data_IF_086151453544
#
_entry.id   IF_086151453544
#
_cell.length_a   1.000
_cell.length_b   1.000
_cell.length_c   1.000
_cell.angle_alpha   90.00
_cell.angle_beta   90.00
_cell.angle_gamma   90.00
#
_symmetry.space_group_name_H-M   'P 1'
#
loop_
_entity.id
_entity.type
_entity.pdbx_description
1 polymer ?
#
# COMPACT_ATOMS: atom_id res chain seq x y z
N UNK A 1 4.53 9.88 -4.06
CA UNK A 1 3.27 9.24 -4.34
C UNK A 1 3.23 8.47 -5.25
N UNK A 2 2.51 7.02 -5.73
CA UNK A 2 1.81 6.52 -6.81
C UNK A 2 0.59 7.01 -7.09
N UNK A 3 0.00 7.28 -7.77
CA UNK A 3 -1.31 7.14 -8.37
C UNK A 3 -2.23 7.19 -9.67
N UNK A 4 -2.06 6.15 -10.47
CA UNK A 4 -3.28 6.87 -11.62
C UNK A 4 -3.92 7.74 -11.81
N UNK A 5 -5.36 7.50 -10.52
CA UNK A 5 -6.00 8.46 -10.66
C UNK A 5 -5.87 9.98 -10.27
N UNK A 6 -4.53 10.59 -10.24
CA UNK A 6 -4.10 11.71 -9.98
C UNK A 6 -4.70 12.65 -11.38
N UNK A 7 -4.43 12.46 -12.63
CA UNK A 7 -4.46 12.76 -13.69
C UNK A 7 -6.18 13.22 -14.23
N UNK A 8 -7.22 12.24 -13.02
CA UNK A 8 -9.13 12.37 -13.65
C UNK A 8 -9.53 13.03 -12.46
N UNK A 9 -8.81 13.06 -11.43
CA UNK A 9 -9.03 14.27 -10.26
C UNK A 9 -9.69 15.06 -9.96
N UNK A 10 -10.52 15.97 -9.88
CA UNK A 10 -11.20 17.23 -9.71
C UNK A 10 -10.66 17.96 -8.85
N UNK A 11 -10.36 17.74 -7.77
CA UNK A 11 -9.24 18.11 -6.68
C UNK A 11 -7.85 17.38 -6.53
N UNK A 12 -6.92 17.70 -6.69
CA UNK A 12 -5.51 16.76 -6.53
C UNK A 12 -5.12 17.06 -5.46
N UNK A 13 -5.19 16.08 -4.06
CA UNK A 13 -4.44 16.60 -3.04
C UNK A 13 -3.14 16.45 -2.90
N UNK A 14 -2.41 16.18 -3.56
CA UNK A 14 -0.64 16.06 -3.78
C UNK A 14 -0.38 17.33 -4.71
N UNK A 15 -1.38 18.30 -4.95
CA UNK A 15 -0.82 19.40 -5.67
C UNK A 15 0.21 20.37 -5.21
N UNK A 16 0.57 20.50 -3.86
CA UNK A 16 1.87 21.21 -3.25
C UNK A 16 2.68 20.30 -3.11
N UNK A 17 3.44 18.99 -3.75
CA UNK A 17 4.23 18.19 -3.73
C UNK A 17 4.87 18.35 -4.90
N UNK A 18 6.00 18.03 -4.61
CA UNK A 18 7.01 18.60 -5.69
C UNK A 18 6.76 17.53 -6.93
N UNK A 19 7.41 17.75 -8.08
CA UNK A 19 6.58 16.98 -9.23
C UNK A 19 7.79 15.25 -9.44
N UNK A 20 8.52 15.69 -8.73
CA UNK A 20 9.65 14.50 -8.51
C UNK A 20 9.32 13.36 -7.59
N UNK A 21 8.20 13.98 -6.99
CA UNK A 21 7.95 12.96 -5.84
C UNK A 21 6.37 12.17 -5.85
N UNK A 22 5.64 12.80 -7.27
CA UNK A 22 4.87 12.44 -7.99
C UNK A 22 4.58 11.42 -9.24
N UNK A 23 3.87 10.75 -9.01
CA UNK A 23 4.13 9.13 -10.04
C UNK A 23 2.37 9.32 -10.20
N UNK A 24 2.61 9.21 -11.94
CA UNK A 24 0.39 9.04 -12.10
C UNK A 24 0.80 7.16 -12.82
N UNK A 25 1.89 6.49 -12.57
CA UNK A 25 2.59 5.20 -12.70
C UNK A 25 3.22 4.38 -12.18
N UNK A 26 2.82 3.04 -11.41
CA UNK A 26 4.28 2.67 -11.22
C UNK A 26 4.78 1.50 -11.49
N UNK A 27 6.07 1.94 -11.98
CA UNK A 27 6.88 1.01 -12.90
C UNK A 27 8.14 0.89 -11.98
N UNK A 28 9.26 -0.23 -12.75
CA UNK A 28 10.51 -0.58 -11.73
C UNK A 28 11.52 0.60 -11.74
N UNK A 29 11.35 1.11 -13.22
CA UNK A 29 12.31 2.54 -12.67
C UNK A 29 11.84 3.71 -11.82
N UNK A 30 10.66 4.25 -12.13
CA UNK A 30 10.37 4.65 -11.23
C UNK A 30 10.18 4.45 -9.42
N UNK A 31 9.97 3.44 -9.26
CA UNK A 31 10.41 2.76 -7.72
C UNK A 31 11.00 2.71 -7.01
N UNK A 32 12.49 1.87 -8.57
CA UNK A 32 13.70 1.78 -7.86
C UNK A 32 14.62 3.21 -7.95
N UNK A 33 14.34 4.61 -9.03
CA UNK A 33 14.67 5.71 -8.59
C UNK A 33 14.13 6.66 -7.37
N UNK A 34 13.19 6.51 -7.09
CA UNK A 34 12.42 6.71 -6.02
C UNK A 34 13.22 6.06 -4.84
N UNK A 35 13.74 5.19 -4.17
CA UNK A 35 14.31 4.78 -3.67
C UNK A 35 15.67 5.11 -3.25
N UNK A 36 16.67 5.13 -4.45
CA UNK A 36 18.03 5.82 -4.68
C UNK A 36 17.90 7.02 -4.09
N UNK A 37 16.86 8.09 -4.47
CA UNK A 37 16.61 9.05 -4.06
C UNK A 37 16.91 9.82 -2.43
N UNK A 38 15.76 7.96 -1.67
CA UNK A 38 16.12 7.94 -0.22
C UNK A 38 17.24 7.50 0.50
N UNK A 39 18.11 6.50 -0.08
CA UNK A 39 18.68 5.39 0.37
C UNK A 39 19.67 5.96 1.40
N UNK A 40 20.38 7.37 1.39
CA UNK A 40 21.26 7.87 2.13
C UNK A 40 20.63 9.19 2.84
N UNK A 41 19.29 9.16 3.18
CA UNK A 41 18.88 10.53 3.54
C UNK A 41 18.82 10.69 4.68
N UNK A 42 18.70 9.70 5.58
CA UNK A 42 17.95 9.39 7.12
C UNK A 42 16.70 10.53 7.46
N UNK A 43 16.17 10.34 6.23
CA UNK A 43 14.98 10.76 6.45
C UNK A 43 13.32 9.75 6.38
N UNK A 44 12.20 10.28 7.17
CA UNK A 44 11.17 9.41 7.32
C UNK A 44 10.55 9.97 6.74
N UNK A 45 10.39 8.68 5.26
CA UNK A 45 9.48 8.45 4.41
C UNK A 45 8.01 7.89 4.10
N UNK A 46 7.12 8.72 3.58
CA UNK A 46 6.16 7.83 3.66
C UNK A 46 5.79 7.85 1.90
N UNK A 47 5.61 6.53 1.63
CA UNK A 47 5.29 5.49 0.04
C UNK A 47 3.24 5.62 0.21
N UNK A 48 3.12 6.52 -0.89
CA UNK A 48 1.52 6.23 -1.07
C UNK A 48 1.05 5.79 -2.50
N UNK A 49 0.48 4.63 -2.57
CA UNK A 49 0.54 3.46 -3.68
C UNK A 49 -0.80 3.55 -3.42
N UNK A 50 -1.70 4.00 -4.43
CA UNK A 50 -2.92 4.59 -4.53
C UNK A 50 -3.50 3.68 -5.66
N UNK A 51 -3.99 2.60 -5.68
CA UNK A 51 -4.53 2.25 -6.88
C UNK A 51 -3.84 1.12 -8.16
N UNK A 52 -2.76 1.25 -7.90
CA UNK A 52 -1.29 0.36 -8.54
C UNK A 52 -1.57 -0.93 -8.47
N UNK A 53 -2.83 -1.14 -7.78
CA UNK A 53 -2.50 -2.93 -8.06
C UNK A 53 -2.42 -4.01 -9.44
N UNK A 54 -3.11 -2.96 -10.69
CA UNK A 54 -2.90 -3.35 -11.55
C UNK A 54 -1.49 -3.52 -12.24
N UNK A 55 -0.53 -2.45 -12.23
CA UNK A 55 1.00 -2.10 -12.51
C UNK A 55 1.62 -3.36 -11.41
N UNK A 56 1.18 -3.35 -10.42
CA UNK A 56 2.17 -4.17 -9.35
C UNK A 56 1.44 -5.63 -10.06
N UNK A 57 0.78 -6.00 -10.40
CA UNK A 57 0.62 -7.65 -10.76
C UNK A 57 1.12 -7.95 -12.44
N UNK A 58 1.10 -6.72 -12.85
CA UNK A 58 1.85 -7.12 -14.32
C UNK A 58 3.23 -7.31 -14.72
N UNK A 59 3.95 -7.08 -13.26
CA UNK A 59 5.11 -7.15 -13.45
C UNK A 59 6.25 -8.00 -11.93
N UNK A 60 6.63 -8.85 -12.59
CA UNK A 60 7.11 -9.34 -11.15
C UNK A 60 8.23 -8.77 -10.90
N UNK A 61 8.85 -7.87 -11.44
CA UNK A 61 9.98 -6.86 -11.21
C UNK A 61 9.78 -5.88 -9.88
N UNK A 62 8.59 -5.31 -10.12
CA UNK A 62 7.81 -4.33 -9.21
C UNK A 62 7.38 -5.18 -8.03
N UNK A 63 7.21 -6.80 -8.14
CA UNK A 63 6.39 -7.65 -7.14
C UNK A 63 7.26 -7.62 -5.75
N UNK A 64 8.50 -7.85 -6.29
CA UNK A 64 9.93 -8.48 -5.58
C UNK A 64 10.72 -7.24 -5.48
N UNK A 65 10.76 -6.40 -6.02
CA UNK A 65 10.75 -4.72 -5.72
C UNK A 65 10.46 -4.21 -4.23
N UNK A 66 8.78 -4.34 -4.32
CA UNK A 66 8.19 -3.78 -3.56
C UNK A 66 7.98 -4.39 -1.97
N UNK A 67 7.97 -5.89 -2.66
CA UNK A 67 8.31 -6.82 -1.19
C UNK A 67 9.40 -6.29 -0.70
N UNK A 68 10.60 -6.83 -1.09
CA UNK A 68 11.57 -6.11 -0.35
C UNK A 68 11.47 -4.84 -0.04
N UNK A 69 11.35 -3.49 -0.32
CA UNK A 69 11.35 -2.59 0.32
C UNK A 69 10.48 -2.63 1.77
N UNK A 70 8.93 -3.58 1.57
CA UNK A 70 8.24 -3.55 2.48
C UNK A 70 8.69 -3.89 3.72
N UNK A 71 9.81 -5.44 3.60
CA UNK A 71 10.27 -5.96 4.49
C UNK A 71 11.33 -5.37 4.87
N UNK A 72 12.17 -4.46 4.55
CA UNK A 72 13.19 -3.59 4.61
C UNK A 72 13.12 -2.17 5.16
N UNK A 73 11.92 -1.94 5.53
CA UNK A 73 11.22 -0.37 5.33
C UNK A 73 11.73 0.47 6.51
N UNK A 74 12.49 -0.28 7.70
CA UNK A 74 13.55 0.44 8.43
C UNK A 74 14.69 0.90 8.27
N UNK A 75 15.20 0.48 7.19
CA UNK A 75 16.64 0.43 6.74
C UNK A 75 16.74 1.01 5.59
N UNK A 76 15.36 1.62 4.85
CA UNK A 76 15.62 1.93 3.47
C UNK A 76 16.29 3.53 3.37
N UNK A 77 16.01 4.06 4.14
CA UNK A 77 16.58 5.59 4.00
C UNK A 77 17.55 5.66 4.98
N UNK A 78 18.47 4.84 4.85
CA UNK A 78 19.95 5.08 5.51
C UNK A 78 20.15 5.10 6.82
N UNK A 79 21.22 5.81 7.64
CA UNK A 79 21.15 5.75 9.28
C UNK A 79 20.21 7.11 10.30
N UNK A 80 19.24 6.78 10.70
CA UNK A 80 18.28 7.48 11.11
C UNK A 80 16.64 7.36 10.61
N UNK A 81 16.53 7.14 9.16
CA UNK A 81 15.25 7.33 8.25
C UNK A 81 15.00 5.77 8.28
N UNK A 82 13.44 5.73 8.23
CA UNK A 82 12.94 5.15 7.75
C UNK A 82 11.57 5.16 7.18
N UNK A 83 10.68 4.36 6.32
CA UNK A 83 9.71 4.09 5.36
C UNK A 83 8.82 3.55 6.23
N UNK A 84 7.66 4.36 5.95
CA UNK A 84 5.87 3.85 5.79
C UNK A 84 5.44 3.86 4.40
N UNK A 85 5.08 2.85 4.50
CA UNK A 85 3.87 2.72 3.21
C UNK A 85 2.38 2.68 3.64
N UNK A 86 1.49 3.27 2.58
CA UNK A 86 -0.13 3.20 2.24
C UNK A 86 -0.52 2.72 0.89
N UNK A 87 -0.94 1.41 0.64
CA UNK A 87 -1.35 1.19 -0.08
C UNK A 87 -3.04 0.66 0.27
N UNK A 88 -3.47 1.27 -1.06
CA UNK A 88 -5.07 1.65 -0.91
C UNK A 88 -5.62 0.40 -2.56
N UNK A 89 -6.53 0.07 -2.29
CA UNK A 89 -7.52 -1.19 -3.26
C UNK A 89 -8.59 -0.69 -3.19
N UNK A 90 -9.03 -1.37 -4.49
CA UNK A 90 -10.40 -0.97 -4.28
C UNK A 90 -10.95 -2.98 -4.32
N UNK A 91 -10.02 -4.01 -4.25
CA UNK A 91 -9.98 -5.26 -4.15
C UNK A 91 -8.93 -6.02 -3.77
N UNK A 92 -8.82 -6.32 -2.14
CA UNK A 92 -8.11 -7.08 -1.76
C UNK A 92 -6.90 -8.55 -1.88
N UNK A 93 -8.19 -9.01 -2.62
CA UNK A 93 -7.64 -10.48 -3.61
C UNK A 93 -6.82 -9.88 -4.27
N UNK A 94 -6.67 -8.85 -5.01
CA UNK A 94 -5.73 -8.09 -6.29
C UNK A 94 -4.27 -8.10 -5.72
N UNK A 95 -4.41 -7.55 -4.39
CA UNK A 95 -2.96 -7.46 -4.00
C UNK A 95 -2.22 -8.68 -3.74
N UNK A 96 -0.94 -9.14 -4.03
CA UNK A 96 -0.22 -10.23 -4.29
C UNK A 96 0.07 -10.94 -2.65
N UNK A 97 -0.15 -12.04 -2.24
CA UNK A 97 0.02 -12.74 -1.01
C UNK A 97 1.07 -12.08 -0.15
N UNK A 98 2.14 -11.80 -1.21
CA UNK A 98 3.95 -11.73 -0.20
C UNK A 98 3.87 -10.19 0.53
N UNK A 99 2.50 -9.36 -0.70
CA UNK A 99 2.77 -8.07 -0.06
C UNK A 99 1.69 -7.71 1.74
N UNK A 100 0.56 -8.51 0.98
CA UNK A 100 -0.29 -8.83 2.05
C UNK A 100 0.14 -8.66 3.57
N UNK A 101 0.88 -9.51 3.42
CA UNK A 101 1.22 -10.50 4.49
C UNK A 101 2.35 -9.69 5.48
N UNK A 102 2.64 -8.69 4.43
CA UNK A 102 3.73 -7.84 5.16
C UNK A 102 2.95 -6.41 6.01
N UNK A 103 1.74 -6.64 5.68
CA UNK A 103 0.88 -5.16 6.16
C UNK A 103 0.60 -5.21 7.92
N UNK A 104 1.22 -3.96 8.70
CA UNK A 104 1.05 -4.33 9.81
C UNK A 104 -0.41 -3.89 10.23
N UNK A 105 -0.82 -3.28 9.77
CA UNK A 105 -2.40 -2.62 9.83
C UNK A 105 -3.31 -3.08 8.33
N UNK A 106 -4.65 -3.29 8.71
CA UNK A 106 -5.57 -3.89 7.29
C UNK A 106 -6.57 -2.96 7.75
N UNK A 107 -7.15 -2.01 6.87
CA UNK A 107 -8.30 -0.77 7.57
C UNK A 107 -9.19 -1.66 6.43
N UNK A 108 -10.50 -2.41 6.33
CA UNK A 108 -11.40 -2.87 5.11
C UNK A 108 -12.95 -2.02 5.67
N UNK A 109 -13.10 -1.62 4.34
CA UNK A 109 -14.26 -0.94 4.12
C UNK A 109 -15.40 -1.87 3.69
N UNK A 110 -16.86 -1.36 4.03
CA UNK A 110 -17.95 -2.90 3.94
C UNK A 110 -17.61 -3.19 2.26
N UNK A 111 -17.44 -4.52 2.34
CA UNK A 111 -17.89 -5.23 0.57
C UNK A 111 -18.77 -6.40 0.73
N UNK A 112 -19.95 -6.07 0.01
CA UNK A 112 -20.75 -6.94 -0.58
C UNK A 112 -20.05 -8.28 -1.20
N UNK A 113 -18.88 -8.76 -1.17
CA UNK A 113 -18.36 -9.60 -2.11
C UNK A 113 -17.53 -10.69 -1.21
N UNK A 114 -18.64 -11.89 -1.27
CA UNK A 114 -18.30 -12.82 -0.14
C UNK A 114 -16.77 -13.71 -0.62
N UNK A 115 -16.95 -14.02 -1.79
CA UNK A 115 -15.18 -14.52 -1.92
C UNK A 115 -14.23 -13.62 -1.20
N UNK A 116 -14.52 -12.30 -1.16
CA UNK A 116 -13.34 -10.88 -0.40
C UNK A 116 -13.38 -11.36 1.17
N UNK A 117 -14.49 -11.41 1.51
CA UNK A 117 -14.70 -11.42 2.79
C UNK A 117 -14.31 -12.51 3.40
N UNK A 118 -14.48 -13.88 2.69
CA UNK A 118 -13.86 -15.36 2.73
C UNK A 118 -12.61 -15.10 3.04
N UNK A 119 -12.05 -14.58 1.75
CA UNK A 119 -10.34 -14.38 1.89
C UNK A 119 -9.58 -13.70 3.10
N UNK A 120 -10.39 -12.72 3.34
CA UNK A 120 -9.95 -11.77 4.54
C UNK A 120 -10.26 -12.72 6.03
N UNK A 121 -11.45 -12.91 6.05
CA UNK A 121 -11.74 -14.01 7.61
C UNK A 121 -10.55 -15.19 7.09
N UNK A 122 -10.26 -15.48 6.40
CA UNK A 122 -9.49 -16.89 6.39
C UNK A 122 -8.28 -16.75 6.53
N UNK A 123 -7.38 -15.54 5.85
CA UNK A 123 -5.94 -14.82 6.10
C UNK A 123 -5.78 -14.04 7.53
N UNK A 124 -6.81 -13.20 8.16
CA UNK A 124 -6.92 -12.68 8.95
C UNK A 124 -7.08 -12.90 9.68
N UNK A 125 -8.23 -13.57 10.11
CA UNK A 125 -9.18 -13.93 11.67
C UNK A 125 -8.60 -15.64 12.50
N UNK A 126 -7.34 -16.25 11.45
CA UNK A 126 -6.32 -17.58 12.14
C UNK A 126 -5.48 -16.78 13.24
N UNK A 127 -6.07 -16.53 14.18
CA UNK A 127 -5.54 -15.82 15.49
C UNK A 127 -4.44 -17.34 15.83
N UNK A 128 -3.48 -17.24 15.70
CA UNK A 128 -2.58 -18.07 17.00
C UNK A 128 -2.68 -17.49 18.01
N UNK A 129 -3.22 -18.23 19.35
CA UNK A 129 -3.63 -17.30 20.45
C UNK A 129 -2.66 -16.60 21.32
N UNK A 130 -1.31 -16.73 20.67
CA UNK A 130 -0.06 -15.57 21.59
C UNK A 130 0.28 -14.76 20.51
N UNK A 131 -0.18 -13.69 19.38
CA UNK A 131 0.22 -12.82 19.03
C UNK A 131 -0.92 -11.43 18.88
N UNK A 132 -0.13 -10.59 20.09
CA UNK A 132 -0.86 -9.48 20.12
C UNK A 132 -0.72 -8.48 18.67
N UNK A 133 -1.29 -9.22 17.40
CA UNK A 133 -1.54 -8.15 16.68
C UNK A 133 -2.93 -7.29 16.48
N UNK A 134 -2.80 -6.09 16.91
CA UNK A 134 -3.98 -5.53 16.75
C UNK A 134 -4.67 -5.39 15.51
N UNK A 135 -6.21 -5.95 14.78
CA UNK A 135 -6.46 -5.88 13.31
C UNK A 135 -8.07 -5.07 13.99
N UNK A 136 -7.40 -4.41 13.64
CA UNK A 136 -8.87 -2.81 13.47
C UNK A 136 -9.54 -2.74 12.55
N UNK A 137 -10.53 -3.78 12.62
CA UNK A 137 -11.87 -3.81 11.80
C UNK A 137 -12.89 -2.75 11.92
N UNK A 138 -12.72 -2.04 11.32
CA UNK A 138 -13.01 -0.52 11.14
C UNK A 138 -14.46 -0.62 9.86
N UNK A 139 -15.81 -1.11 10.73
CA UNK A 139 -16.78 -1.56 9.72
C UNK A 139 -17.30 0.27 9.75
N UNK A 140 -17.10 0.98 8.65
CA UNK A 140 -17.68 2.31 8.48
C UNK A 140 -19.62 2.17 7.74
N UNK A 141 -20.37 2.29 8.08
CA UNK A 141 -21.47 2.35 7.80
C UNK A 141 -22.12 3.59 7.10
N UNK A 142 -21.05 4.08 6.22
CA UNK A 142 -21.53 5.52 5.03
C UNK A 142 -22.32 5.09 3.82
N UNK A 143 -23.64 5.75 3.52
CA UNK A 143 -24.37 5.16 2.33
C UNK A 143 -23.47 5.57 1.10
N UNK A 144 -22.86 6.05 1.20
CA UNK A 144 -21.84 6.28 -0.24
C UNK A 144 -20.45 6.09 -0.18
N UNK A 145 -19.95 4.84 -0.61
CA UNK A 145 -18.81 5.03 -0.76
C UNK A 145 -18.29 3.82 -1.78
N UNK A 146 -16.92 3.74 -2.24
CA UNK A 146 -16.17 3.04 -3.19
C UNK A 146 -15.87 2.21 -2.11
N UNK A 147 -15.41 0.76 -1.89
CA UNK A 147 -14.40 -0.26 -1.30
C UNK A 147 -13.60 -0.27 -1.28
N UNK A 148 -12.68 0.32 -0.54
CA UNK A 148 -11.26 0.83 -0.09
C UNK A 148 -10.93 -0.03 0.67
N UNK A 149 -9.74 -0.63 0.39
CA UNK A 149 -8.82 -1.69 1.35
C UNK A 149 -7.65 -0.21 1.66
N UNK A 150 -7.30 0.10 2.96
CA UNK A 150 -5.89 0.51 3.55
C UNK A 150 -5.00 -0.48 4.14
N UNK A 151 -4.27 -0.86 3.56
CA UNK A 151 -2.71 -1.71 3.91
C UNK A 151 -1.91 -0.44 5.04
N UNK A 152 -1.40 -0.10 5.72
CA UNK A 152 -0.60 0.23 6.13
C UNK A 152 1.04 -0.49 7.34
#
# INVERSE_FOLDING_TARGET
VFSPSLMTMKENPFEDLPDDQVFTELSEESLSGSLDNIAESGEKVLYILDDVVNDIKKSSGIQNLLSKMLMNRRHLAGAGGSCAFILTTQVYNKIPAPIRKTASHIIIYHTKNKKELDTIFDELIIIPQNTTSYILIQISHTRKCFTRTLIV
#
